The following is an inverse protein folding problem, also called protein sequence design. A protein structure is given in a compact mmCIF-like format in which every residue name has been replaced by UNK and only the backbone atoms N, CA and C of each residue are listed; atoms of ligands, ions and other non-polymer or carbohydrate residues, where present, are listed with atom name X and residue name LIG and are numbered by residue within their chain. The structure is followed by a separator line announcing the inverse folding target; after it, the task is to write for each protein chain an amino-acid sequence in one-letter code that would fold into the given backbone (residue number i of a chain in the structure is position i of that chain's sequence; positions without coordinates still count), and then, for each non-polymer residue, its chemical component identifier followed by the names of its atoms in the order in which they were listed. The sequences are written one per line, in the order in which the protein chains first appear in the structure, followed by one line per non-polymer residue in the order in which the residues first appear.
data_IF_021858195472
#
_entry.id   IF_021858195472
#
_cell.length_a   1.000
_cell.length_b   1.000
_cell.length_c   1.000
_cell.angle_alpha   90.00
_cell.angle_beta   90.00
_cell.angle_gamma   90.00
#
_symmetry.space_group_name_H-M   'P 1'
#
loop_
_entity.id
_entity.type
_entity.pdbx_description
1 polymer ?
#
# COMPACT_ATOMS: atom_id res chain seq x y z
N UNK A 1 4.69 7.48 15.13
CA UNK A 1 4.49 5.76 15.85
C UNK A 1 3.55 5.71 15.29
N UNK A 2 4.27 4.26 14.02
CA UNK A 2 3.68 3.11 13.52
C UNK A 2 4.06 1.93 14.60
N UNK A 3 2.66 2.30 15.09
CA UNK A 3 2.75 0.91 16.26
C UNK A 3 1.95 -0.39 15.74
N UNK A 4 2.45 -1.66 15.95
CA UNK A 4 1.42 -3.15 16.21
C UNK A 4 2.03 -3.24 17.02
N UNK A 5 0.86 -3.54 18.07
CA UNK A 5 0.60 -4.60 19.34
C UNK A 5 1.62 -5.37 19.66
N UNK A 6 2.40 -5.62 20.77
CA UNK A 6 2.86 -6.47 21.14
C UNK A 6 2.35 -7.70 21.53
N UNK A 7 1.22 -8.42 21.14
CA UNK A 7 0.38 -9.92 22.24
C UNK A 7 0.38 -10.28 20.67
N UNK A 8 0.48 -12.00 20.91
CA UNK A 8 0.02 -12.50 20.09
C UNK A 8 -1.69 -13.09 19.94
N UNK A 9 -2.42 -12.11 19.63
CA UNK A 9 -3.58 -13.09 18.97
C UNK A 9 -3.74 -13.06 17.62
N UNK A 10 -5.33 -14.49 17.57
CA UNK A 10 -5.08 -14.88 16.04
C UNK A 10 -5.97 -14.04 15.37
N UNK A 11 -5.88 -12.67 15.28
CA UNK A 11 -6.65 -11.46 14.55
C UNK A 11 -6.76 -10.12 14.93
N UNK A 12 -4.57 -10.16 14.71
CA UNK A 12 -4.07 -8.66 15.13
C UNK A 12 -3.97 -7.70 13.72
N UNK A 13 -4.47 -7.95 12.62
CA UNK A 13 -4.17 -7.27 11.68
C UNK A 13 -5.54 -7.32 10.81
N UNK A 14 -5.50 -5.88 9.90
CA UNK A 14 -6.69 -5.86 8.95
C UNK A 14 -6.15 -5.12 7.52
N UNK A 15 -6.86 -5.56 6.60
CA UNK A 15 -6.78 -5.16 4.85
C UNK A 15 -6.62 -3.66 5.13
N UNK A 16 -7.44 -2.76 6.32
CA UNK A 16 -7.23 -1.57 5.79
C UNK A 16 -6.01 -1.30 7.01
N UNK A 17 -5.60 -1.74 7.54
CA UNK A 17 -4.16 -1.58 8.51
C UNK A 17 -2.84 -1.98 7.34
N UNK A 18 -3.14 -2.61 6.76
CA UNK A 18 -1.91 -3.04 5.99
C UNK A 18 -1.99 -2.02 5.13
N UNK A 19 -2.61 -1.57 4.42
CA UNK A 19 -2.51 -0.87 2.79
C UNK A 19 -2.93 0.87 3.25
N UNK A 20 -3.91 0.85 4.65
CA UNK A 20 -3.93 2.85 4.19
C UNK A 20 -3.07 2.89 5.83
N UNK A 21 -2.92 2.32 6.79
CA UNK A 21 -2.17 2.67 8.17
C UNK A 21 -0.63 2.65 7.84
N UNK A 22 -0.34 1.26 6.99
CA UNK A 22 0.93 0.95 7.03
C UNK A 22 1.21 0.25 8.00
N UNK A 23 0.88 -1.37 8.44
CA UNK A 23 1.76 -2.86 8.88
C UNK A 23 3.07 -2.53 8.73
N UNK A 24 3.74 -2.31 9.84
CA UNK A 24 5.36 -2.71 10.02
C UNK A 24 5.38 -3.87 11.55
N UNK A 25 6.22 -4.38 10.97
CA UNK A 25 6.59 -6.26 11.81
C UNK A 25 7.74 -6.02 12.00
N UNK A 26 7.88 -5.43 13.12
CA UNK A 26 9.34 -5.53 14.15
C UNK A 26 10.59 -4.51 13.03
N UNK A 27 10.47 -4.51 12.17
CA UNK A 27 11.86 -4.04 11.32
C UNK A 27 11.28 -4.11 9.88
N UNK A 28 10.51 -4.71 9.50
CA UNK A 28 10.10 -4.47 8.20
C UNK A 28 8.83 -3.95 7.98
N UNK A 29 8.56 -2.79 6.86
CA UNK A 29 7.59 -2.14 6.28
C UNK A 29 6.85 -2.98 5.44
N UNK A 30 5.97 -3.85 5.74
CA UNK A 30 4.94 -4.74 5.08
C UNK A 30 4.26 -3.98 4.11
N UNK A 31 3.66 -3.16 4.58
CA UNK A 31 2.29 -2.44 4.28
C UNK A 31 3.07 -0.90 3.56
N UNK A 32 2.07 0.13 3.30
CA UNK A 32 2.17 1.31 3.13
C UNK A 32 1.89 1.72 1.33
N UNK A 33 1.13 1.46 0.82
CA UNK A 33 0.48 1.98 -0.24
C UNK A 33 -0.54 3.06 -0.67
N UNK A 34 -0.69 3.55 0.31
CA UNK A 34 -1.19 5.19 0.50
C UNK A 34 -0.39 6.15 0.36
N UNK A 35 -0.63 7.37 -0.55
CA UNK A 35 0.41 8.35 -1.01
C UNK A 35 0.27 9.64 0.41
N UNK A 36 -0.63 9.34 0.71
CA UNK A 36 -1.33 10.26 1.78
C UNK A 36 -0.92 10.15 2.90
N UNK A 37 -0.59 9.25 3.28
CA UNK A 37 -0.28 8.32 4.52
C UNK A 37 0.85 8.52 4.67
N UNK A 38 2.04 8.12 3.71
CA UNK A 38 3.30 8.77 3.03
C UNK A 38 3.77 9.98 2.90
N UNK A 39 2.96 10.83 2.53
CA UNK A 39 3.60 12.27 3.41
C UNK A 39 3.07 12.65 4.07
N UNK A 40 2.22 12.30 5.52
CA UNK A 40 1.94 12.38 6.37
C UNK A 40 3.31 11.66 7.26
N UNK A 41 3.80 10.67 7.20
CA UNK A 41 4.51 9.93 7.73
C UNK A 41 6.23 11.13 7.63
N UNK A 42 5.93 11.23 6.19
CA UNK A 42 7.38 11.97 5.80
C UNK A 42 7.85 13.03 6.71
N UNK A 43 6.81 13.70 6.34
CA UNK A 43 6.61 15.02 6.94
C UNK A 43 6.89 14.95 8.24
N UNK A 44 6.64 14.38 8.96
CA UNK A 44 6.54 14.13 10.58
C UNK A 44 8.51 13.28 10.82
N UNK A 45 8.82 13.10 9.88
CA UNK A 45 10.33 12.54 10.04
C UNK A 45 10.30 11.23 10.20
N UNK A 46 9.56 10.27 10.12
CA UNK A 46 9.10 8.95 10.56
C UNK A 46 9.28 8.39 9.17
N UNK A 47 9.79 9.06 7.92
CA UNK A 47 9.90 8.35 6.91
C UNK A 47 11.04 9.29 5.84
N UNK A 48 12.03 8.25 5.38
CA UNK A 48 12.94 9.29 4.56
C UNK A 48 12.94 8.97 3.06
N UNK A 49 12.18 9.24 2.27
CA UNK A 49 12.96 9.02 0.60
C UNK A 49 13.75 8.66 0.16
N UNK A 50 14.10 7.88 -0.41
CA UNK A 50 15.48 7.41 -0.99
C UNK A 50 15.33 7.65 -2.42
N UNK A 51 14.17 7.22 -3.46
CA UNK A 51 14.25 7.25 -4.68
C UNK A 51 13.30 6.74 -5.56
N UNK A 52 12.46 6.72 -6.55
CA UNK A 52 12.11 6.31 -7.35
C UNK A 52 12.35 5.63 -8.67
N UNK A 53 11.81 4.81 -8.87
CA UNK A 53 11.97 4.27 -9.79
C UNK A 53 10.83 4.41 -11.59
N UNK A 54 12.19 4.64 -12.65
CA UNK A 54 11.48 5.87 -13.98
C UNK A 54 10.52 5.34 -14.20
N UNK A 55 10.09 4.45 -14.40
CA UNK A 55 8.83 3.51 -14.65
C UNK A 55 7.37 3.76 -14.37
N UNK A 56 7.45 5.26 -14.25
CA UNK A 56 6.27 5.84 -13.43
C UNK A 56 5.32 5.62 -14.72
N UNK A 57 3.79 5.04 -14.30
CA UNK A 57 2.98 5.48 -15.06
C UNK A 57 1.73 5.93 -14.76
N UNK A 58 1.26 6.93 -16.29
CA UNK A 58 0.22 7.69 -16.53
C UNK A 58 1.10 8.98 -16.73
N UNK A 59 0.74 9.97 -17.39
CA UNK A 59 1.09 11.70 -17.82
C UNK A 59 -0.06 12.44 -17.14
N UNK A 60 0.18 13.25 -16.30
CA UNK A 60 1.06 13.30 -15.49
C UNK A 60 1.16 11.63 -14.47
N UNK A 61 2.28 11.43 -13.43
CA UNK A 61 2.28 10.06 -12.75
C UNK A 61 1.66 9.78 -12.00
N UNK A 62 0.58 8.88 -12.25
CA UNK A 62 -0.80 7.84 -11.63
C UNK A 62 -0.38 6.69 -10.41
N UNK A 63 0.78 5.78 -10.73
CA UNK A 63 1.78 5.08 -10.20
C UNK A 63 3.04 5.46 -9.88
N UNK A 64 3.46 5.38 -8.63
CA UNK A 64 4.93 5.55 -8.54
C UNK A 64 5.61 4.45 -7.52
N UNK A 65 6.32 3.77 -7.87
CA UNK A 65 7.24 2.65 -7.09
C UNK A 65 8.08 3.42 -6.82
N UNK A 66 8.40 3.52 -5.23
CA UNK A 66 9.38 4.46 -4.27
C UNK A 66 10.17 3.69 -3.36
N UNK A 67 11.19 3.88 -3.14
CA UNK A 67 12.18 3.22 -2.22
C UNK A 67 12.37 4.14 -1.31
N UNK A 68 11.96 3.90 0.14
CA UNK A 68 12.29 4.73 1.65
C UNK A 68 12.48 3.78 2.73
N UNK A 69 13.12 5.06 3.52
CA UNK A 69 13.57 4.32 5.00
C UNK A 69 12.71 4.81 5.68
N UNK A 70 12.47 3.62 6.89
CA UNK A 70 11.82 4.11 8.15
C UNK A 70 12.81 5.14 9.08
N UNK A 71 12.45 5.52 10.25
CA UNK A 71 13.06 6.53 11.04
C UNK A 71 13.60 4.85 12.03
N UNK A 72 13.50 4.00 12.13
CA UNK A 72 13.94 2.90 12.37
C UNK A 72 15.43 2.53 11.82
N UNK A 73 15.15 2.71 10.77
CA UNK A 73 16.63 1.99 9.52
C UNK A 73 16.47 1.10 8.68
N UNK A 74 14.82 0.50 8.62
CA UNK A 74 13.85 -0.32 7.72
C UNK A 74 13.71 0.70 6.57
N UNK A 75 14.62 -0.17 5.75
CA UNK A 75 14.84 0.01 3.91
C UNK A 75 13.57 -0.49 3.17
N UNK A 76 12.54 0.09 2.74
CA UNK A 76 11.77 -0.52 1.44
C UNK A 76 12.00 -0.36 0.59
N UNK A 77 12.66 -1.44 -0.27
CA UNK A 77 13.41 -1.22 -1.62
C UNK A 77 12.28 -0.58 -2.80
N UNK A 78 10.69 -1.05 -2.56
CA UNK A 78 10.49 -0.71 -3.45
C UNK A 78 8.92 -1.26 -2.81
N UNK A 79 7.92 0.00 -3.28
CA UNK A 79 6.23 0.58 -2.53
C UNK A 79 6.29 1.41 -3.48
N UNK A 80 4.68 0.56 -4.12
CA UNK A 80 4.28 0.90 -5.27
C UNK A 80 3.10 1.68 -4.84
N UNK A 81 2.30 3.20 -5.05
CA UNK A 81 1.17 3.79 -4.68
C UNK A 81 0.82 4.37 -5.98
N UNK A 82 -0.74 4.45 -5.41
CA UNK A 82 -1.48 5.17 -6.29
C UNK A 82 -1.02 7.01 -5.92
N UNK A 83 -1.39 7.97 -6.96
CA UNK A 83 -0.65 9.45 -6.39
C UNK A 83 -1.95 10.06 -7.05
N UNK A 84 -2.08 11.09 -6.02
CA UNK A 84 -2.98 11.88 -5.98
C UNK A 84 -4.70 11.67 -5.74
N UNK A 85 -4.82 10.35 -5.69
CA UNK A 85 -5.79 9.66 -5.66
C UNK A 85 -6.54 9.58 -4.32
N UNK A 86 -7.75 9.83 -4.26
CA UNK A 86 -8.58 10.39 -2.77
C UNK A 86 -8.86 8.84 -2.23
N UNK A 87 -8.36 8.71 -0.82
CA UNK A 87 -8.84 7.19 -0.19
C UNK A 87 -9.85 6.78 -0.49
N UNK A 88 -11.26 7.54 -0.38
CA UNK A 88 -12.47 6.41 -1.13
C UNK A 88 -12.10 5.94 -2.48
N UNK A 89 -11.59 6.34 -3.32
CA UNK A 89 -11.34 5.98 -4.63
C UNK A 89 -10.29 4.70 -4.34
N UNK A 90 -9.38 4.49 -3.21
CA UNK A 90 -8.50 3.07 -3.79
C UNK A 90 -9.29 2.41 -2.82
N UNK A 91 -10.11 2.89 -1.66
CA UNK A 91 -10.86 2.03 -1.28
C UNK A 91 -12.00 1.14 -1.68
N UNK A 92 -12.65 1.84 -2.83
CA UNK A 92 -13.46 1.58 -3.92
C UNK A 92 -12.76 0.60 -4.47
N UNK A 93 -11.81 0.48 -5.48
CA UNK A 93 -11.35 -0.15 -6.19
C UNK A 93 -10.78 -1.33 -5.88
N UNK A 94 -10.29 -0.89 -4.60
CA UNK A 94 -9.89 -2.63 -3.84
C UNK A 94 -10.78 -3.26 -3.55
N UNK A 95 -11.81 -3.02 -2.83
CA UNK A 95 -13.08 -3.63 -2.78
C UNK A 95 -13.66 -4.01 -3.82
N UNK A 96 -13.60 -3.51 -4.86
CA UNK A 96 -14.44 -3.88 -6.25
C UNK A 96 -13.37 -5.10 -6.79
N UNK A 97 -12.41 -5.20 -6.61
CA UNK A 97 -11.25 -6.17 -7.26
C UNK A 97 -11.36 -7.04 -6.34
N UNK A 98 -11.61 -7.26 -5.11
CA UNK A 98 -11.50 -8.52 -4.02
C UNK A 98 -13.18 -9.05 -4.41
N UNK A 99 -14.24 -8.30 -4.34
CA UNK A 99 -15.44 -9.05 -4.62
C UNK A 99 -15.56 -9.45 -6.29
N UNK A 100 -14.99 -8.92 -7.08
CA UNK A 100 -14.64 -9.77 -8.23
C UNK A 100 -14.24 -11.24 -8.60
N UNK A 101 -13.99 -11.52 -6.87
CA UNK A 101 -13.21 -12.77 -7.38
C UNK A 101 -11.98 -13.66 -7.76
N UNK A 102 -11.21 -12.20 -8.91
CA UNK A 102 -10.04 -12.50 -9.53
C UNK A 102 -8.52 -11.99 -8.06
N UNK A 103 -7.73 -12.11 -8.09
CA UNK A 103 -6.50 -11.83 -7.75
C UNK A 103 -6.18 -11.22 -7.74
N UNK A 104 -5.68 -11.35 -9.41
CA UNK A 104 -4.98 -9.97 -10.05
C UNK A 104 -5.94 -9.75 -11.32
N UNK A 105 -6.15 -8.14 -11.11
CA UNK A 105 -7.07 -7.46 -12.35
C UNK A 105 -6.34 -6.23 -13.12
N UNK A 106 -6.30 -6.24 -14.31
CA UNK A 106 -5.68 -5.19 -14.73
C UNK A 106 -6.49 -4.02 -15.13
N UNK A 107 -6.41 -2.61 -14.72
CA UNK A 107 -7.17 -1.97 -14.86
C UNK A 107 -6.73 -0.73 -15.67
N UNK A 108 -7.69 0.23 -16.08
CA UNK A 108 -7.30 1.26 -16.67
C UNK A 108 -7.47 2.78 -15.94
N UNK A 109 -6.07 3.30 -15.14
CA UNK A 109 -6.32 4.43 -14.39
C UNK A 109 -6.22 5.88 -15.65
N UNK A 110 -7.07 6.32 -16.72
CA UNK A 110 -6.46 7.65 -16.80
C UNK A 110 -5.71 7.18 -18.22
N UNK A 111 -4.78 7.55 -18.23
CA UNK A 111 -3.61 7.56 -18.82
C UNK A 111 -2.55 6.25 -18.53
N UNK A 112 -2.78 5.77 -17.27
CA UNK A 112 -2.06 4.55 -16.83
C UNK A 112 -2.86 3.06 -17.21
N UNK A 113 -2.10 2.04 -17.43
CA UNK A 113 -2.46 0.62 -17.33
C UNK A 113 -1.64 0.29 -16.12
N UNK A 114 -2.47 -0.35 -15.41
CA UNK A 114 -1.86 -0.77 -13.92
C UNK A 114 -2.65 -2.14 -13.47
N UNK A 115 -2.01 -2.76 -12.81
CA UNK A 115 -2.14 -4.23 -11.91
C UNK A 115 -2.87 -4.17 -10.65
N UNK A 116 -4.09 -4.48 -10.63
CA UNK A 116 -4.13 -4.23 -9.17
C UNK A 116 -4.46 -5.66 -8.70
N UNK A 117 -3.44 -6.01 -7.62
CA UNK A 117 -3.38 -7.33 -7.03
C UNK A 117 -3.99 -7.53 -5.74
N UNK A 118 -4.85 -8.39 -5.29
CA UNK A 118 -5.39 -8.63 -3.90
C UNK A 118 -5.50 -9.78 -3.70
N UNK A 119 -5.06 -9.82 -2.12
CA UNK A 119 -4.88 -11.41 -1.74
C UNK A 119 -6.11 -11.34 -0.41
N UNK A 120 -6.37 -12.37 -0.29
CA UNK A 120 -7.59 -12.80 1.15
C UNK A 120 -6.89 -13.48 1.87
N UNK A 121 -7.35 -13.34 3.45
CA UNK A 121 -6.54 -14.06 4.55
C UNK A 121 -7.40 -15.41 4.09
N UNK A 122 -6.55 -16.37 5.51
CA UNK A 122 -7.16 -17.78 5.78
C UNK A 122 -8.65 -17.81 5.33
N UNK A 123 -9.23 -18.43 4.31
CA UNK A 123 -10.57 -18.80 4.46
C UNK A 123 -11.47 -17.65 3.41
N UNK A 124 -10.67 -16.93 2.72
CA UNK A 124 -11.36 -16.33 1.45
C UNK A 124 -12.39 -15.09 1.75
N UNK A 125 -13.17 -15.53 2.64
CA UNK A 125 -13.67 -14.05 3.10
C UNK A 125 -13.80 -12.71 3.41
N UNK A 126 -12.01 -12.34 3.71
CA UNK A 126 -11.78 -11.24 4.26
C UNK A 126 -10.58 -11.01 3.39
N UNK A 127 -10.38 -9.84 3.18
CA UNK A 127 -9.15 -9.02 2.52
C UNK A 127 -8.27 -8.94 3.29
N UNK A 128 -6.95 -9.17 2.74
CA UNK A 128 -5.54 -9.62 3.68
C UNK A 128 -4.78 -8.49 3.12
N UNK A 129 -4.60 -8.29 1.89
CA UNK A 129 -4.10 -7.05 1.51
C UNK A 129 -4.32 -6.81 -0.16
N UNK A 130 -4.37 -5.84 -0.64
CA UNK A 130 -4.53 -5.13 -1.93
C UNK A 130 -3.18 -3.94 -2.44
N UNK A 131 -2.78 -4.02 -3.40
CA UNK A 131 -1.86 -2.79 -3.69
C UNK A 131 -1.83 -2.96 -5.43
N UNK A 132 -1.53 -2.12 -5.55
CA UNK A 132 -1.39 -1.49 -7.05
C UNK A 132 0.40 -1.75 -7.90
N UNK A 133 0.39 -2.33 -9.04
CA UNK A 133 1.89 -2.83 -9.81
C UNK A 133 2.00 -2.73 -11.09
#
# INVERSE_FOLDING_TARGET
MLSCCTTSSRRDSSAFEHVFVGENRQLEVLGLHNWLQFARLERMGDLNYLGHVPKACGTPPKVLTIAFMTKQGSIKPRGSMLLGTSPEFELALYTTVFLSGHTEVRVHLDSCEATVICHSMKGGRVLGTCYIK
#
